data_IF_103997269032
#
_entry.id   IF_103997269032
#
_cell.length_a   1.000
_cell.length_b   1.000
_cell.length_c   1.000
_cell.angle_alpha   90.00
_cell.angle_beta   90.00
_cell.angle_gamma   90.00
#
_symmetry.space_group_name_H-M   'P 1'
#
loop_
_entity.id
_entity.type
_entity.pdbx_description
1 polymer ?
#
# COMPACT_ATOMS: atom_id res chain seq x y z
N UNK A 1 -8.40 27.43 39.22
CA UNK A 1 -8.13 28.35 38.04
C UNK A 1 -7.42 27.67 37.44
N UNK A 2 -7.23 26.25 36.76
CA UNK A 2 -5.71 25.94 36.47
C UNK A 2 -5.95 24.57 34.99
N UNK A 3 -7.29 24.53 34.78
CA UNK A 3 -7.91 23.80 33.62
C UNK A 3 -7.02 23.98 32.31
N UNK A 4 -7.24 25.59 31.37
CA UNK A 4 -6.77 25.73 30.57
C UNK A 4 -5.14 25.72 30.30
N UNK A 5 -4.46 25.87 31.13
CA UNK A 5 -3.46 25.27 31.13
C UNK A 5 -2.48 24.26 31.58
N UNK A 6 -3.09 22.80 32.10
CA UNK A 6 -2.84 21.53 32.01
C UNK A 6 -3.22 20.74 30.58
N UNK A 7 -4.52 21.62 30.15
CA UNK A 7 -4.86 21.10 28.98
C UNK A 7 -4.07 21.27 27.27
N UNK A 8 -3.54 22.36 27.81
CA UNK A 8 -2.41 22.97 26.79
C UNK A 8 -0.93 22.24 27.12
N UNK A 9 -0.95 21.88 28.25
CA UNK A 9 0.30 20.72 28.13
C UNK A 9 -0.06 19.55 28.22
N UNK A 10 -0.99 18.88 28.05
CA UNK A 10 -1.40 17.77 28.09
C UNK A 10 -1.27 17.46 26.64
N UNK A 11 -1.78 18.71 25.94
CA UNK A 11 -2.00 18.49 24.43
C UNK A 11 -0.17 18.76 23.54
N UNK A 12 0.34 19.57 24.54
CA UNK A 12 2.03 20.03 23.95
C UNK A 12 2.68 18.55 24.28
N UNK A 13 2.15 18.16 25.45
CA UNK A 13 2.97 16.11 25.52
C UNK A 13 2.73 15.73 24.82
N UNK A 14 1.45 15.72 24.12
CA UNK A 14 1.21 14.67 23.61
C UNK A 14 1.59 14.97 21.76
N UNK A 15 1.92 16.44 21.54
CA UNK A 15 2.70 16.28 20.43
C UNK A 15 4.22 16.44 20.89
N UNK A 16 4.65 16.33 21.82
CA UNK A 16 5.78 16.16 22.12
C UNK A 16 6.14 14.56 22.03
N UNK A 17 5.30 13.95 22.11
CA UNK A 17 5.26 12.60 22.09
C UNK A 17 5.19 11.71 20.56
N UNK A 18 5.41 12.71 19.87
CA UNK A 18 5.14 12.60 18.35
C UNK A 18 6.92 12.16 18.23
N UNK A 19 7.11 10.39 18.34
CA UNK A 19 8.29 10.35 18.12
C UNK A 19 8.18 10.15 16.52
N UNK A 20 8.67 10.90 16.00
CA UNK A 20 8.50 10.80 14.58
C UNK A 20 9.46 9.39 13.74
N UNK A 21 8.29 8.67 13.67
CA UNK A 21 7.91 7.22 13.04
C UNK A 21 8.81 7.65 11.58
N UNK A 22 10.24 7.69 11.73
CA UNK A 22 10.29 8.24 10.24
C UNK A 22 9.80 6.18 9.55
N UNK A 23 8.66 5.99 9.53
CA UNK A 23 8.92 4.88 7.78
C UNK A 23 9.27 5.56 6.68
N UNK A 24 10.75 4.88 6.45
CA UNK A 24 11.92 4.98 5.30
C UNK A 24 11.08 4.48 4.28
N UNK A 25 11.47 4.24 3.09
CA UNK A 25 10.67 4.05 1.81
C UNK A 25 10.28 2.08 1.88
N UNK A 26 9.39 1.25 1.77
CA UNK A 26 9.44 0.03 1.53
C UNK A 26 10.22 -0.66 0.56
N UNK A 27 11.11 -0.47 1.10
CA UNK A 27 12.71 -1.02 -0.39
C UNK A 27 12.93 -2.90 0.96
N UNK A 28 11.99 -3.64 -0.34
CA UNK A 28 12.08 -4.87 0.12
C UNK A 28 13.62 -5.18 0.74
N UNK A 29 14.05 -5.09 1.33
CA UNK A 29 15.92 -5.23 1.81
C UNK A 29 15.26 -7.16 2.12
N UNK A 30 15.87 -7.97 0.76
CA UNK A 30 16.19 -9.22 1.08
C UNK A 30 17.11 -9.37 1.72
N UNK A 31 17.48 -9.94 3.12
CA UNK A 31 18.44 -10.22 4.17
C UNK A 31 19.12 -11.76 3.77
N UNK A 32 18.41 -12.38 2.68
CA UNK A 32 18.11 -13.74 2.68
C UNK A 32 18.98 -14.39 1.37
N UNK A 33 19.01 -13.45 0.56
CA UNK A 33 19.17 -13.27 -1.03
C UNK A 33 20.99 -13.18 -0.83
N UNK A 34 22.02 -13.54 -1.53
CA UNK A 34 23.39 -13.20 -1.33
C UNK A 34 24.01 -11.96 -1.63
N UNK A 35 24.00 -10.85 -1.04
CA UNK A 35 25.22 -9.98 -1.34
C UNK A 35 26.42 -10.26 -2.21
N UNK A 36 26.49 -10.06 -3.17
CA UNK A 36 27.92 -10.09 -4.56
C UNK A 36 27.99 -8.92 -5.15
N UNK A 37 28.96 -8.50 -5.30
CA UNK A 37 29.81 -7.14 -6.41
C UNK A 37 28.62 -7.47 -7.92
N UNK A 38 27.71 -6.43 -7.67
CA UNK A 38 27.31 -6.09 -9.24
C UNK A 38 25.56 -6.95 -8.95
N UNK A 39 25.42 -7.56 -7.64
CA UNK A 39 24.16 -7.66 -6.99
C UNK A 39 23.78 -7.67 -6.17
N UNK A 40 23.55 -6.16 -5.47
CA UNK A 40 23.27 -5.68 -4.17
C UNK A 40 21.84 -4.87 -3.91
N UNK A 41 21.09 -4.62 -5.37
CA UNK A 41 20.15 -3.79 -5.45
C UNK A 41 19.10 -3.90 -4.52
N UNK A 42 18.12 -3.44 -4.32
CA UNK A 42 16.90 -3.93 -3.80
C UNK A 42 15.67 -3.41 -4.78
N UNK A 43 14.95 -4.83 -4.19
CA UNK A 43 14.10 -4.82 -4.76
C UNK A 43 12.98 -4.11 -4.90
N UNK A 44 12.62 -3.01 -6.37
CA UNK A 44 11.95 -1.98 -6.26
C UNK A 44 10.58 -2.17 -7.22
N UNK A 45 9.46 -1.83 -6.98
CA UNK A 45 8.39 -2.03 -7.82
C UNK A 45 8.37 -1.03 -9.02
N UNK A 46 8.57 -1.59 -10.00
CA UNK A 46 8.50 -0.48 -10.88
C UNK A 46 6.83 -0.49 -11.95
N UNK A 47 6.83 0.62 -12.27
CA UNK A 47 5.47 1.43 -13.48
C UNK A 47 5.83 0.89 -14.99
N UNK A 48 5.37 0.26 -15.79
CA UNK A 48 5.33 -0.04 -16.96
C UNK A 48 4.01 0.68 -17.29
N UNK A 49 3.93 1.65 -18.37
CA UNK A 49 3.06 2.47 -19.08
C UNK A 49 3.58 2.16 -20.76
N UNK A 50 2.79 1.74 -21.23
CA UNK A 50 2.63 1.53 -22.66
C UNK A 50 2.10 2.68 -23.58
N UNK A 51 2.74 2.74 -24.67
CA UNK A 51 1.90 3.23 -25.81
C UNK A 51 1.94 2.05 -26.96
N UNK A 52 0.28 2.51 -27.58
CA UNK A 52 0.16 1.68 -28.58
C UNK A 52 0.35 2.70 -29.82
N UNK A 53 0.98 2.85 -30.51
CA UNK A 53 0.70 3.60 -31.92
C UNK A 53 0.09 4.49 -31.54
N UNK A 54 1.43 5.17 -30.46
CA UNK A 54 1.52 6.63 -29.99
C UNK A 54 0.19 7.17 -28.74
N UNK A 55 -1.00 6.42 -28.91
CA UNK A 55 -1.78 6.21 -28.23
C UNK A 55 -1.22 5.83 -26.65
N UNK A 56 -2.10 6.35 -25.74
CA UNK A 56 -1.67 5.80 -23.91
C UNK A 56 -2.25 4.43 -23.80
N UNK A 57 -1.51 3.57 -23.40
CA UNK A 57 -2.16 2.35 -23.61
C UNK A 57 -2.31 1.41 -21.81
N UNK A 58 -2.42 0.33 -21.49
CA UNK A 58 -2.10 -0.45 -20.36
C UNK A 58 -0.98 0.15 -19.49
N UNK A 59 -0.76 0.32 -18.06
CA UNK A 59 0.03 1.02 -17.21
C UNK A 59 -0.06 -0.47 -16.19
N UNK A 60 1.63 -1.49 -16.38
CA UNK A 60 1.57 -2.64 -16.23
C UNK A 60 2.47 -2.53 -14.84
N UNK A 61 2.55 -3.18 -13.97
CA UNK A 61 3.13 -3.26 -12.42
C UNK A 61 4.26 -4.53 -12.37
N UNK A 62 5.88 -3.91 -12.62
CA UNK A 62 6.52 -4.90 -12.13
C UNK A 62 7.36 -4.57 -11.10
N UNK A 63 8.72 -5.55 -11.11
CA UNK A 63 9.83 -5.65 -10.19
C UNK A 63 11.17 -5.90 -10.84
N UNK A 64 11.99 -4.46 -9.71
CA UNK A 64 13.71 -4.85 -10.61
C UNK A 64 14.24 -5.55 -10.24
N UNK A 65 15.12 -5.81 -11.10
CA UNK A 65 16.03 -7.30 -10.30
C UNK A 65 17.30 -6.36 -9.51
N UNK A 66 17.97 -7.36 -8.76
CA UNK A 66 19.08 -7.34 -7.85
C UNK A 66 20.51 -6.44 -8.39
N UNK A 67 20.21 -6.76 -9.44
CA UNK A 67 21.44 -6.63 -10.54
C UNK A 67 21.31 -5.66 -11.71
N UNK A 68 22.53 -5.36 -12.29
CA UNK A 68 22.18 -4.11 -12.71
C UNK A 68 21.94 -2.55 -12.22
N UNK A 69 22.03 -1.60 -13.06
CA UNK A 69 21.72 -0.42 -12.53
C UNK A 69 20.44 0.03 -11.66
N UNK A 70 20.22 0.18 -10.45
CA UNK A 70 19.03 0.56 -10.28
C UNK A 70 17.99 1.54 -10.94
N UNK A 71 16.83 1.03 -10.97
CA UNK A 71 15.97 1.81 -11.82
C UNK A 71 15.70 3.21 -10.67
N UNK A 72 16.27 4.42 -10.76
CA UNK A 72 16.56 5.77 -10.39
C UNK A 72 15.12 6.27 -10.21
N UNK A 73 14.21 6.80 -9.35
CA UNK A 73 12.98 7.61 -9.38
C UNK A 73 12.42 8.38 -10.31
N UNK A 74 12.98 8.45 -11.61
CA UNK A 74 11.91 9.11 -12.63
C UNK A 74 10.81 9.82 -12.64
N UNK A 75 10.17 10.89 -13.04
CA UNK A 75 9.49 11.42 -13.39
C UNK A 75 8.38 10.72 -14.17
N UNK A 76 7.30 10.56 -14.10
CA UNK A 76 5.84 9.80 -15.16
C UNK A 76 6.30 10.21 -16.44
N UNK A 77 6.89 10.60 -16.86
CA UNK A 77 6.90 11.25 -18.43
C UNK A 77 8.64 11.22 -19.05
N UNK A 78 9.38 10.54 -18.81
CA UNK A 78 10.81 10.36 -19.13
C UNK A 78 10.62 9.78 -20.98
N UNK A 79 11.96 9.65 -21.49
CA UNK A 79 12.34 9.39 -22.74
C UNK A 79 11.58 7.83 -22.93
N UNK A 80 10.22 7.66 -24.17
CA UNK A 80 9.74 6.44 -24.01
C UNK A 80 11.07 5.92 -24.90
N UNK A 81 10.62 4.50 -24.94
CA UNK A 81 11.59 3.63 -25.93
C UNK A 81 10.73 2.46 -26.65
N UNK A 82 11.11 2.39 -27.91
CA UNK A 82 10.56 1.11 -28.30
C UNK A 82 10.66 -0.30 -27.92
N UNK A 83 9.82 -1.35 -27.85
CA UNK A 83 9.25 -2.33 -27.54
C UNK A 83 9.92 -3.27 -28.51
N UNK A 84 10.40 -4.14 -28.52
CA UNK A 84 10.64 -5.38 -29.66
C UNK A 84 10.82 -6.79 -28.53
N UNK A 85 9.97 -7.77 -29.09
CA UNK A 85 9.87 -8.97 -28.50
C UNK A 85 11.56 -9.75 -28.73
N UNK A 86 11.70 -10.54 -27.98
CA UNK A 86 13.16 -11.41 -28.33
C UNK A 86 12.68 -12.47 -29.33
N UNK A 87 13.54 -12.60 -30.48
CA UNK A 87 13.98 -14.33 -31.17
C UNK A 87 15.21 -14.49 -30.84
N UNK A 88 15.66 -15.89 -29.79
CA UNK A 88 14.58 -16.40 -29.83
C UNK A 88 13.78 -16.11 -28.49
N UNK A 89 12.51 -16.02 -28.02
CA UNK A 89 11.75 -15.84 -27.26
C UNK A 89 12.56 -15.35 -25.76
N UNK A 90 13.05 -16.39 -25.29
CA UNK A 90 14.33 -16.82 -24.11
C UNK A 90 15.11 -15.76 -23.77
N UNK A 91 16.08 -15.38 -25.18
CA UNK A 91 17.29 -14.43 -25.11
C UNK A 91 18.37 -15.16 -24.23
N UNK A 92 18.40 -16.58 -24.58
CA UNK A 92 19.66 -17.48 -24.01
C UNK A 92 20.64 -17.37 -24.64
N UNK A 93 20.55 -17.24 -26.36
CA UNK A 93 21.49 -16.71 -27.15
C UNK A 93 21.42 -15.22 -27.67
N UNK A 94 21.92 -15.17 -28.82
CA UNK A 94 22.36 -13.82 -29.57
C UNK A 94 20.92 -13.80 -30.03
N UNK A 95 19.73 -12.45 -29.59
CA UNK A 95 18.55 -12.50 -30.52
C UNK A 95 19.07 -11.98 -32.10
N UNK A 96 18.03 -12.69 -33.21
CA UNK A 96 18.23 -11.86 -34.20
C UNK A 96 17.84 -10.93 -34.61
N UNK A 97 16.96 -10.31 -34.05
CA UNK A 97 16.38 -9.06 -33.72
C UNK A 97 17.61 -8.06 -33.70
N UNK A 98 18.02 -6.91 -34.66
CA UNK A 98 19.05 -5.82 -34.27
C UNK A 98 18.68 -4.91 -33.39
N UNK A 99 18.86 -4.85 -32.16
CA UNK A 99 18.80 -3.90 -30.55
C UNK A 99 19.47 -2.62 -31.17
N UNK A 100 19.18 -1.33 -31.01
CA UNK A 100 19.53 0.08 -31.34
C UNK A 100 19.25 0.37 -30.12
N UNK A 101 18.66 0.12 -28.93
CA UNK A 101 18.46 0.91 -27.63
C UNK A 101 17.54 0.67 -27.30
N UNK A 102 16.64 -0.28 -27.98
CA UNK A 102 15.18 -0.96 -27.68
C UNK A 102 15.12 -1.49 -26.34
N UNK A 103 13.99 -1.54 -25.45
CA UNK A 103 13.66 -2.14 -24.83
C UNK A 103 13.18 -3.66 -25.22
N UNK A 104 13.69 -5.04 -24.83
CA UNK A 104 13.58 -6.41 -25.13
C UNK A 104 12.58 -7.00 -24.23
N UNK A 105 11.50 -7.56 -24.58
CA UNK A 105 10.61 -8.45 -24.32
C UNK A 105 10.87 -9.39 -24.31
N UNK A 106 11.44 -10.26 -23.00
CA UNK A 106 11.97 -11.95 -23.08
C UNK A 106 11.03 -12.70 -21.67
N UNK A 107 11.01 -14.34 -22.34
CA UNK A 107 10.23 -15.07 -21.34
C UNK A 107 11.29 -15.71 -20.70
N UNK A 108 10.99 -16.25 -19.05
CA UNK A 108 11.65 -16.62 -18.44
C UNK A 108 11.34 -18.29 -18.81
N UNK A 109 12.70 -18.41 -18.22
CA UNK A 109 13.11 -20.66 -18.76
C UNK A 109 14.59 -20.20 -19.33
N UNK A 110 14.98 -21.52 -19.39
CA UNK A 110 15.92 -22.30 -20.16
C UNK A 110 17.17 -21.92 -19.71
N UNK A 111 17.82 -20.39 -19.41
CA UNK A 111 18.65 -20.16 -18.65
C UNK A 111 18.75 -18.92 -17.29
N UNK A 112 19.63 -18.51 -16.99
CA UNK A 112 19.44 -18.05 -15.62
C UNK A 112 18.85 -16.20 -16.36
N UNK A 113 18.34 -15.40 -14.93
CA UNK A 113 18.20 -14.19 -15.29
C UNK A 113 19.40 -13.20 -15.75
N UNK A 114 20.49 -13.34 -15.02
CA UNK A 114 21.74 -12.41 -15.65
C UNK A 114 22.37 -12.71 -16.69
N UNK A 115 22.43 -14.33 -17.15
CA UNK A 115 22.60 -14.50 -18.39
C UNK A 115 22.17 -14.14 -19.79
N UNK A 116 20.25 -13.70 -19.28
CA UNK A 116 19.42 -13.36 -20.33
C UNK A 116 19.49 -11.46 -20.23
N UNK A 117 20.08 -10.84 -19.28
CA UNK A 117 20.32 -9.73 -19.28
C UNK A 117 21.13 -8.98 -19.76
N UNK A 118 22.53 -10.28 -19.68
CA UNK A 118 24.44 -9.77 -20.06
C UNK A 118 24.11 -10.19 -22.32
N UNK A 119 22.94 -11.48 -22.23
CA UNK A 119 22.62 -11.43 -23.75
C UNK A 119 22.01 -10.26 -24.35
N UNK A 120 21.19 -9.27 -24.31
CA UNK A 120 19.96 -8.41 -24.17
C UNK A 120 20.79 -7.43 -24.37
N UNK A 121 21.97 -6.68 -23.39
CA UNK A 121 23.16 -5.86 -23.39
C UNK A 121 23.84 -6.04 -24.30
N UNK A 122 24.70 -7.32 -24.75
CA UNK A 122 25.54 -7.27 -25.56
C UNK A 122 25.20 -7.44 -27.10
N UNK A 123 23.57 -7.58 -27.44
CA UNK A 123 23.18 -6.97 -28.42
C UNK A 123 22.32 -5.90 -29.01
N UNK A 124 22.29 -4.84 -27.89
CA UNK A 124 22.42 -3.44 -28.24
C UNK A 124 21.06 -3.05 -26.82
N UNK A 125 20.49 -3.77 -26.39
CA UNK A 125 19.29 -3.34 -25.64
C UNK A 125 19.55 -2.41 -24.71
N UNK A 126 18.64 -1.42 -24.46
CA UNK A 126 18.51 -0.54 -23.03
C UNK A 126 17.72 -0.66 -22.25
N UNK A 127 17.35 -1.83 -22.03
CA UNK A 127 16.70 -2.01 -20.60
C UNK A 127 15.76 -3.77 -21.29
N UNK A 128 15.83 -4.45 -19.97
CA UNK A 128 15.35 -6.31 -20.41
C UNK A 128 14.02 -5.92 -19.65
N UNK A 129 12.54 -6.92 -20.38
CA UNK A 129 11.35 -6.61 -19.53
C UNK A 129 11.48 -8.51 -19.64
N UNK A 130 11.16 -8.76 -18.44
CA UNK A 130 11.43 -10.74 -18.05
C UNK A 130 9.96 -11.11 -17.71
N UNK A 131 9.38 -11.68 -18.87
CA UNK A 131 7.75 -11.95 -18.62
C UNK A 131 7.87 -13.41 -17.58
N UNK A 132 7.55 -13.59 -16.54
CA UNK A 132 7.12 -14.20 -15.33
C UNK A 132 6.32 -15.60 -16.29
N UNK A 133 6.27 -16.98 -16.06
CA UNK A 133 5.22 -17.99 -16.32
C UNK A 133 4.22 -17.96 -15.14
N UNK A 134 3.92 -17.27 -14.23
CA UNK A 134 2.81 -16.90 -13.77
C UNK A 134 2.46 -15.69 -13.22
N UNK A 135 1.09 -15.61 -13.06
CA UNK A 135 0.80 -14.26 -12.91
C UNK A 135 1.38 -13.40 -11.46
N UNK A 136 1.95 -13.93 -10.70
CA UNK A 136 2.61 -13.20 -9.57
C UNK A 136 4.09 -12.53 -10.02
N UNK A 137 4.27 -11.48 -9.38
CA UNK A 137 5.77 -11.34 -9.34
C UNK A 137 7.03 -12.20 -8.59
N UNK A 138 7.68 -12.46 -9.08
CA UNK A 138 8.57 -12.91 -8.68
C UNK A 138 10.16 -12.35 -8.60
N UNK A 139 10.67 -12.69 -6.74
CA UNK A 139 12.10 -11.11 -7.24
C UNK A 139 13.24 -12.34 -8.26
N UNK A 140 13.88 -11.35 -8.89
CA UNK A 140 15.15 -11.64 -9.74
C UNK A 140 16.24 -11.59 -8.53
N UNK A 141 16.99 -12.69 -8.13
CA UNK A 141 18.66 -12.76 -7.46
C UNK A 141 19.30 -13.65 -8.59
N UNK A 142 20.61 -12.74 -7.76
CA UNK A 142 21.57 -13.79 -8.43
C UNK A 142 21.87 -14.94 -8.15
N UNK A 143 22.56 -15.75 -8.94
CA UNK A 143 22.79 -17.33 -8.84
C UNK A 143 24.14 -17.69 -7.66
N UNK A 144 23.81 -18.43 -6.43
CA UNK A 144 25.22 -19.02 -5.77
C UNK A 144 26.50 -18.60 -6.41
N UNK A 145 26.59 -19.49 -7.50
CA UNK A 145 27.81 -20.16 -8.24
C UNK A 145 28.31 -18.48 -9.30
N UNK A 146 28.06 -17.92 -10.12
CA UNK A 146 27.80 -16.64 -10.23
C UNK A 146 29.29 -15.67 -10.19
N UNK A 147 30.28 -15.43 -10.65
CA UNK A 147 31.00 -14.33 -9.97
C UNK A 147 30.97 -13.06 -9.81
N UNK A 148 31.38 -12.24 -10.06
CA UNK A 148 31.24 -10.65 -10.15
C UNK A 148 30.28 -10.22 -11.45
N UNK A 149 28.50 -9.61 -11.17
CA UNK A 149 28.08 -9.58 -12.84
C UNK A 149 28.02 -8.34 -12.52
N UNK A 150 29.09 -7.79 -13.91
CA UNK A 150 28.69 -6.62 -14.46
C UNK A 150 27.19 -6.31 -16.18
N UNK A 151 26.65 -5.86 -15.26
CA UNK A 151 24.97 -5.63 -15.82
C UNK A 151 24.97 -4.26 -16.08
N UNK A 152 25.01 -3.60 -17.04
CA UNK A 152 24.58 -1.81 -17.12
C UNK A 152 23.12 -1.54 -17.50
N UNK A 153 22.38 -2.39 -17.95
CA UNK A 153 20.89 -2.13 -18.37
C UNK A 153 20.31 -2.75 -17.26
N UNK A 154 19.40 -2.16 -17.21
CA UNK A 154 17.98 -2.52 -16.14
C UNK A 154 17.24 -3.41 -16.34
N UNK A 155 17.00 -4.56 -15.43
CA UNK A 155 16.01 -5.96 -15.75
C UNK A 155 15.02 -5.15 -14.91
N UNK A 156 13.65 -5.80 -15.58
CA UNK A 156 12.63 -5.88 -14.62
C UNK A 156 11.63 -6.79 -14.94
N UNK A 157 11.07 -7.72 -14.20
CA UNK A 157 9.99 -8.78 -14.03
C UNK A 157 8.80 -8.16 -14.33
N UNK A 158 7.53 -8.67 -15.22
CA UNK A 158 6.28 -8.63 -15.03
C UNK A 158 5.89 -10.25 -15.41
N UNK A 159 4.53 -9.79 -14.72
CA UNK A 159 3.68 -11.04 -14.33
C UNK A 159 3.14 -11.81 -16.19
N UNK A 160 2.89 -13.01 -16.07
CA UNK A 160 2.82 -13.84 -17.07
C UNK A 160 1.68 -12.47 -18.10
N UNK A 161 0.18 -12.33 -17.24
CA UNK A 161 -0.46 -11.50 -18.48
C UNK A 161 -0.25 -9.88 -18.48
N UNK A 162 0.52 -9.34 -18.13
CA UNK A 162 1.03 -8.07 -18.33
C UNK A 162 1.88 -8.65 -20.43
N UNK A 163 2.90 -9.71 -19.87
CA UNK A 163 3.61 -9.79 -21.08
C UNK A 163 2.59 -10.22 -22.23
N UNK A 164 1.69 -11.31 -21.97
CA UNK A 164 1.31 -12.15 -23.25
C UNK A 164 -0.05 -10.56 -24.07
N UNK A 165 -0.08 -9.68 -22.92
CA UNK A 165 -0.83 -8.46 -23.47
C UNK A 165 -0.43 -7.78 -24.18
N UNK A 166 1.39 -7.42 -23.70
CA UNK A 166 2.62 -6.90 -24.51
C UNK A 166 2.54 -7.63 -25.96
N UNK A 167 3.34 -9.06 -26.00
CA UNK A 167 3.02 -9.48 -26.65
C UNK A 167 2.30 -9.75 -27.94
N UNK A 168 1.14 -9.52 -27.69
CA UNK A 168 -0.12 -9.08 -28.85
C UNK A 168 -0.29 -7.96 -29.24
N UNK A 169 0.16 -7.33 -28.81
CA UNK A 169 0.31 -5.44 -29.18
C UNK A 169 1.28 -6.06 -30.47
N UNK A 170 2.75 -6.02 -29.63
CA UNK A 170 3.55 -6.33 -31.00
C UNK A 170 3.26 -7.32 -32.22
N UNK A 171 2.46 -8.19 -31.70
CA UNK A 171 2.68 -9.23 -33.06
C UNK A 171 1.00 -8.26 -34.02
N UNK A 172 0.36 -7.23 -33.62
CA UNK A 172 -0.29 -7.08 -34.22
C UNK A 172 0.06 -5.97 -35.40
N UNK A 173 1.29 -5.60 -35.28
CA UNK A 173 1.84 -4.90 -36.24
C UNK A 173 2.20 -3.53 -35.58
N UNK A 174 1.56 -3.49 -34.69
CA UNK A 174 1.46 -2.13 -33.67
C UNK A 174 3.35 -1.55 -33.23
N UNK A 175 3.47 -0.23 -33.58
CA UNK A 175 4.37 0.41 -32.42
C UNK A 175 4.13 0.17 -30.97
N UNK A 176 4.74 -0.54 -30.38
CA UNK A 176 5.01 -0.38 -29.20
C UNK A 176 5.98 0.23 -28.16
N UNK A 177 5.93 1.39 -27.25
CA UNK A 177 6.23 2.10 -26.73
C UNK A 177 6.33 1.89 -25.37
N UNK A 178 7.39 1.89 -24.57
CA UNK A 178 7.37 1.37 -22.69
C UNK A 178 8.08 2.60 -22.35
N UNK A 179 7.69 2.91 -21.09
CA UNK A 179 8.43 3.75 -20.00
C UNK A 179 8.92 2.78 -19.01
N UNK A 180 10.01 3.06 -18.17
CA UNK A 180 10.32 2.12 -16.61
C UNK A 180 10.94 3.62 -15.84
N UNK A 181 9.75 3.43 -14.82
CA UNK A 181 9.70 4.49 -13.91
C UNK A 181 9.46 3.61 -12.38
N UNK A 182 10.16 4.42 -11.16
CA UNK A 182 9.81 3.45 -9.98
C UNK A 182 9.26 5.34 -9.43
N UNK A 183 7.85 5.02 -8.64
CA UNK A 183 7.17 6.74 -8.45
C UNK A 183 7.64 6.64 -6.66
N UNK A 184 8.06 8.03 -6.50
CA UNK A 184 8.55 8.11 -4.81
C UNK A 184 7.25 7.69 -3.93
N UNK A 185 7.54 6.83 -2.89
CA UNK A 185 6.28 6.94 -1.96
C UNK A 185 6.48 8.16 -1.28
N UNK A 186 5.55 9.20 -0.35
CA UNK A 186 5.78 9.67 0.35
C UNK A 186 5.79 8.80 1.58
N UNK A 187 6.55 9.27 2.93
CA UNK A 187 7.13 8.14 3.74
C UNK A 187 5.70 8.39 4.51
N UNK A 188 4.92 9.55 4.45
CA UNK A 188 3.59 9.68 5.32
C UNK A 188 2.62 9.49 4.61
N UNK A 189 1.52 9.02 4.38
CA UNK A 189 0.20 8.95 3.69
C UNK A 189 -0.39 9.92 3.89
N UNK A 190 -0.80 11.04 3.62
CA UNK A 190 -2.65 12.12 3.69
C UNK A 190 -3.22 11.38 4.84
N UNK A 191 -3.77 10.08 4.10
CA UNK A 191 -4.65 9.43 4.63
C UNK A 191 -4.06 8.64 6.38
N UNK A 192 -3.24 8.39 6.34
CA UNK A 192 -2.53 8.12 7.67
C UNK A 192 -2.50 9.16 8.44
N UNK A 193 -2.02 10.59 8.27
CA UNK A 193 -2.38 11.39 9.31
C UNK A 193 -3.89 11.98 9.36
N UNK A 194 -4.34 11.64 8.36
CA UNK A 194 -6.22 12.04 8.72
C UNK A 194 -7.13 11.40 9.71
N UNK A 195 -6.75 9.34 9.65
CA UNK A 195 -6.88 8.62 10.23
C UNK A 195 -6.20 8.35 11.85
N UNK A 196 -4.91 8.76 11.87
CA UNK A 196 -4.16 9.40 13.65
C UNK A 196 -5.28 10.10 14.11
N UNK A 197 -5.00 11.52 13.34
CA UNK A 197 -6.07 12.56 14.18
C UNK A 197 -7.89 11.87 14.32
N UNK A 198 -8.69 11.96 13.38
CA UNK A 198 -9.98 10.97 13.53
C UNK A 198 -9.59 10.22 14.86
N UNK A 199 -8.88 9.17 15.09
CA UNK A 199 -8.56 8.43 16.38
C UNK A 199 -8.08 9.30 17.46
N UNK A 200 -7.03 9.89 17.46
CA UNK A 200 -6.81 10.93 18.84
C UNK A 200 -8.05 11.83 18.68
N UNK A 201 -8.99 12.58 18.03
CA UNK A 201 -10.07 13.50 18.22
C UNK A 201 -11.57 12.82 19.02
N UNK A 202 -11.29 11.50 18.82
CA UNK A 202 -12.47 10.45 18.58
C UNK A 202 -12.16 10.05 20.61
N UNK A 203 -10.77 9.91 20.67
CA UNK A 203 -10.40 9.51 22.22
C UNK A 203 -10.60 10.45 22.93
N UNK A 204 -9.83 11.79 22.62
CA UNK A 204 -10.13 12.81 23.33
C UNK A 204 -11.86 13.55 23.92
N UNK A 205 -12.32 13.06 22.41
CA UNK A 205 -13.90 13.38 22.96
C UNK A 205 -14.64 12.72 23.72
N UNK A 206 -14.21 11.67 23.50
CA UNK A 206 -14.71 10.24 24.40
C UNK A 206 -14.35 10.72 26.02
N UNK A 207 -12.94 11.00 26.14
CA UNK A 207 -12.21 11.10 27.51
C UNK A 207 -13.04 12.24 27.86
N UNK A 208 -13.33 13.28 27.09
CA UNK A 208 -14.25 14.36 27.95
C UNK A 208 -15.84 14.18 27.98
N UNK A 209 -16.25 13.68 27.03
CA UNK A 209 -17.83 13.31 26.95
C UNK A 209 -17.60 11.87 29.22
N UNK A 210 -16.64 11.36 29.18
CA UNK A 210 -16.83 10.45 30.25
C UNK A 210 -16.67 11.05 31.50
N UNK A 211 -15.43 11.85 31.88
CA UNK A 211 -15.19 12.96 32.55
C UNK A 211 -16.48 13.89 32.95
N UNK A 212 -16.96 14.62 31.72
CA UNK A 212 -18.03 15.84 32.02
C UNK A 212 -19.31 14.59 32.67
N UNK A 213 -20.24 13.56 32.17
CA UNK A 213 -20.77 12.90 32.57
C UNK A 213 -20.24 12.21 34.09
N UNK A 214 -19.40 12.02 34.57
CA UNK A 214 -19.24 11.66 35.88
C UNK A 214 -18.84 12.67 37.06
N UNK A 215 -18.73 14.00 36.42
CA UNK A 215 -19.25 14.92 36.99
C UNK A 215 -20.48 15.49 37.25
N UNK A 216 -21.06 15.34 36.41
CA UNK A 216 -22.87 15.40 36.77
C UNK A 216 -23.37 14.25 37.75
N UNK A 217 -22.65 13.18 37.61
CA UNK A 217 -23.40 11.84 38.56
C UNK A 217 -22.90 12.33 39.80
N UNK A 218 -21.44 12.95 39.89
CA UNK A 218 -21.20 13.15 41.33
C UNK A 218 -21.50 14.62 41.80
N UNK A 219 -22.51 15.39 41.01
CA UNK A 219 -23.36 17.03 41.90
C UNK A 219 -24.41 16.36 41.83
N UNK A 220 -24.70 15.38 41.06
CA UNK A 220 -26.23 14.82 41.01
C UNK A 220 -26.23 13.84 42.63
N UNK A 221 -25.36 13.16 43.15
CA UNK A 221 -25.10 12.23 44.15
C UNK A 221 -25.08 13.58 45.66
N UNK A 222 -24.29 14.55 45.30
CA UNK A 222 -24.01 15.48 46.03
C UNK A 222 -25.28 16.40 46.34
N UNK A 223 -26.72 16.44 45.47
CA UNK A 223 -27.07 17.07 45.72
C UNK A 223 -28.72 16.24 46.21
N UNK A 224 -28.68 14.99 46.23
CA UNK A 224 -29.05 13.90 46.65
C UNK A 224 -28.86 13.81 48.51
N UNK A 225 -27.71 13.90 48.40
CA UNK A 225 -26.83 14.21 49.37
C UNK A 225 -27.70 14.95 50.63
N UNK A 226 -27.88 15.94 50.17
CA UNK A 226 -27.81 17.13 50.54
C UNK A 226 -30.00 17.51 50.75
N UNK A 227 -30.07 17.43 49.21
CA UNK A 227 -31.71 16.83 49.28
C UNK A 227 -32.16 15.70 50.71
N UNK A 228 -31.40 14.60 50.90
CA UNK A 228 -31.39 13.85 51.72
C UNK A 228 -31.18 14.07 53.34
N UNK A 229 -29.96 14.93 53.43
CA UNK A 229 -30.14 15.45 54.67
C UNK A 229 -31.24 16.90 54.74
N UNK A 230 -31.94 17.19 54.33
CA UNK A 230 -33.15 18.04 54.22
C UNK A 230 -34.34 17.30 54.27
N UNK A 231 -34.52 16.33 53.64
CA UNK A 231 -35.72 14.86 53.53
C UNK A 231 -35.39 14.03 54.38
N UNK A 232 -34.54 13.93 55.39
CA UNK A 232 -34.86 13.48 56.71
C UNK A 232 -35.78 14.56 57.47
N UNK A 233 -35.98 15.50 57.07
CA UNK A 233 -36.91 16.20 57.63
C UNK A 233 -38.29 15.89 57.08
N UNK A 234 -38.14 15.24 55.68
CA UNK A 234 -39.22 15.01 55.36
C UNK A 234 -39.58 14.16 53.88
N UNK A 235 -40.15 13.08 54.48
CA UNK A 235 -40.55 11.94 53.78
C UNK A 235 -40.84 11.68 52.24
N UNK A 236 -40.32 10.59 51.56
CA UNK A 236 -40.61 10.03 50.13
C UNK A 236 -41.46 10.31 48.73
N UNK A 237 -40.34 9.73 48.15
CA UNK A 237 -40.81 9.57 46.78
C UNK A 237 -39.63 10.06 45.15
N UNK A 238 -39.83 8.36 44.76
CA UNK A 238 -39.70 8.11 43.85
C UNK A 238 -38.81 8.65 42.70
N UNK A 239 -37.89 8.27 42.06
CA UNK A 239 -37.13 9.10 41.30
C UNK A 239 -36.38 7.91 39.65
N UNK A 240 -37.05 7.82 38.65
CA UNK A 240 -36.38 6.56 37.72
C UNK A 240 -35.61 7.80 36.58
N UNK A 241 -33.82 7.24 36.49
CA UNK A 241 -33.39 7.27 35.66
C UNK A 241 -32.29 6.55 34.98
N UNK A 242 -32.13 6.55 33.69
CA UNK A 242 -30.68 7.05 32.68
C UNK A 242 -29.95 5.35 32.90
N UNK A 243 -30.75 4.09 32.86
CA UNK A 243 -30.01 2.82 32.73
C UNK A 243 -30.61 1.59 31.65
N UNK A 244 -29.92 1.88 30.90
CA UNK A 244 -30.22 1.23 29.59
C UNK A 244 -30.00 -0.55 29.95
N UNK A 245 -30.77 -1.30 30.04
CA UNK A 245 -31.18 -2.58 30.53
C UNK A 245 -30.37 -3.20 29.26
N UNK A 246 -29.27 -3.79 29.74
CA UNK A 246 -28.71 -4.94 28.83
C UNK A 246 -29.32 -5.99 28.94
N UNK A 247 -30.40 -6.42 28.27
CA UNK A 247 -31.08 -7.19 27.85
C UNK A 247 -30.77 -8.29 27.19
N UNK A 248 -30.80 -9.44 27.29
CA UNK A 248 -30.70 -10.59 26.83
C UNK A 248 -31.48 -10.40 24.86
N UNK A 249 -32.32 -10.16 24.89
CA UNK A 249 -32.92 -9.76 23.71
C UNK A 249 -31.52 -8.52 22.47
N UNK A 250 -31.03 -7.26 23.35
CA UNK A 250 -30.71 -6.40 23.23
C UNK A 250 -29.34 -7.42 22.19
N UNK A 251 -28.60 -7.99 23.18
CA UNK A 251 -27.01 -8.70 22.67
C UNK A 251 -27.97 -9.97 21.49
N UNK A 252 -28.80 -10.63 21.20
CA UNK A 252 -28.81 -11.18 20.42
C UNK A 252 -29.23 -10.52 19.15
N UNK A 253 -30.37 -9.65 18.98
CA UNK A 253 -30.35 -8.96 18.06
C UNK A 253 -29.23 -8.40 17.37
N UNK A 254 -28.02 -7.81 18.56
CA UNK A 254 -26.92 -7.25 17.70
C UNK A 254 -25.77 -8.59 17.00
N UNK A 255 -25.97 -9.12 17.87
CA UNK A 255 -25.05 -10.91 16.97
C UNK A 255 -25.32 -11.29 15.63
N UNK A 256 -27.05 -11.19 15.70
CA UNK A 256 -27.53 -11.29 14.43
C UNK A 256 -27.41 -10.47 13.18
N UNK A 257 -27.59 -8.98 13.57
CA UNK A 257 -26.77 -7.89 12.46
C UNK A 257 -25.67 -7.97 12.31
N UNK A 258 -25.09 -7.88 13.35
CA UNK A 258 -23.04 -7.78 12.92
C UNK A 258 -22.74 -8.83 11.95
N UNK A 259 -23.69 -10.25 12.23
CA UNK A 259 -23.26 -11.45 11.29
C UNK A 259 -23.81 -11.01 10.14
N UNK A 260 -25.02 -10.63 9.56
CA UNK A 260 -25.29 -10.51 8.58
C UNK A 260 -24.61 -9.32 7.50
N UNK A 261 -24.66 -8.05 8.49
CA UNK A 261 -23.41 -7.38 8.14
C UNK A 261 -21.78 -7.74 7.72
N UNK A 262 -21.49 -8.72 8.53
CA UNK A 262 -20.26 -9.84 7.58
C UNK A 262 -20.34 -10.32 6.47
N UNK A 263 -21.60 -11.22 6.42
CA UNK A 263 -21.81 -11.58 5.67
C UNK A 263 -22.00 -11.08 4.42
N UNK A 264 -22.63 -10.18 4.15
CA UNK A 264 -23.09 -9.05 3.08
C UNK A 264 -21.69 -8.53 2.96
N UNK A 265 -20.61 -8.41 3.78
CA UNK A 265 -19.31 -6.99 3.55
C UNK A 265 -19.00 -8.28 2.31
N UNK A 266 -18.61 -9.48 2.84
CA UNK A 266 -17.72 -10.72 2.15
C UNK A 266 -18.47 -11.01 0.94
N UNK A 267 -19.90 -11.13 0.69
CA UNK A 267 -20.32 -11.51 -0.11
C UNK A 267 -20.62 -10.54 -1.56
N UNK A 268 -20.81 -9.18 -1.05
CA UNK A 268 -20.83 -8.41 -1.58
C UNK A 268 -19.25 -7.07 -1.52
N UNK A 269 -18.29 -7.98 -1.85
CA UNK A 269 -17.16 -7.51 -1.96
C UNK A 269 -16.85 -6.44 -3.15
N UNK A 270 -17.82 -5.36 -3.61
CA UNK A 270 -18.30 -4.08 -4.70
C UNK A 270 -17.48 -3.04 -4.19
N UNK A 271 -16.41 -2.58 -4.90
CA UNK A 271 -16.13 -1.28 -4.48
C UNK A 271 -17.13 -0.21 -4.08
N UNK A 272 -18.45 -0.50 -4.84
CA UNK A 272 -19.61 0.61 -4.39
C UNK A 272 -19.89 0.50 -3.38
N UNK A 273 -19.92 -1.05 -2.69
CA UNK A 273 -20.43 -0.54 -1.14
C UNK A 273 -20.06 -0.35 -0.03
N UNK A 274 -18.45 -0.66 -0.44
CA UNK A 274 -16.96 0.20 0.50
C UNK A 274 -17.62 1.65 0.39
N UNK A 275 -17.55 2.30 -0.23
CA UNK A 275 -17.78 3.66 -0.45
C UNK A 275 -19.02 4.01 0.18
N UNK A 276 -19.84 3.49 0.41
CA UNK A 276 -21.83 3.58 1.49
C UNK A 276 -21.32 3.71 2.53
N UNK A 277 -20.40 2.46 2.35
CA UNK A 277 -19.96 2.65 3.87
C UNK A 277 -19.33 3.89 4.49
N UNK A 278 -17.97 3.96 3.43
CA UNK A 278 -16.93 5.48 4.29
C UNK A 278 -18.10 6.18 4.42
N UNK A 279 -19.05 6.16 3.53
CA UNK A 279 -19.77 7.72 3.52
C UNK A 279 -20.78 7.76 4.95
N UNK A 280 -21.44 6.45 5.44
CA UNK A 280 -22.25 6.80 5.87
C UNK A 280 -21.28 6.16 7.14
N UNK A 281 -20.07 6.14 7.66
CA UNK A 281 -19.50 6.00 8.61
C UNK A 281 -19.26 7.94 8.71
N UNK A 282 -18.80 8.28 7.88
CA UNK A 282 -18.57 9.70 7.70
C UNK A 282 -19.60 11.10 8.28
N UNK A 283 -21.34 10.23 8.00
CA UNK A 283 -22.52 11.18 8.30
C UNK A 283 -23.00 10.71 9.70
N UNK A 284 -22.37 9.17 10.42
CA UNK A 284 -23.16 8.49 11.60
C UNK A 284 -21.63 8.63 12.51
N UNK A 285 -20.49 9.00 12.22
CA UNK A 285 -19.32 8.92 13.40
C UNK A 285 -19.64 9.98 13.63
#
# INVERSE_FOLDING_TARGET
>A
MDSPRNLLLLFVLLVCTLTVAFAGDIVHQDDIAPKKPGCENNFVLVKVPTWVDHEEGNEYVGVGARFGPTLESKEKHANQTTLTLADPPDCCSTPKNKLTGEVILVYRGNCSFTNKAKVAENAGASAVLIVNNQTELFKMVCEANETAINISIPVVMLPQDAGASLEKSLKNNSSVAVQLYSPKRPLVDIAEVFLWLMAVGTILSASYWSAWSAREAANEQDKLLKDASDEFLSTEGTGSSGMVDINTTSAVLFVVIASCFLVMLYKLMSFWFVEVLVVLFCIGG
#
